data_IF_172886923621
#
_entry.id   IF_172886923621
#
_cell.length_a   1.000
_cell.length_b   1.000
_cell.length_c   1.000
_cell.angle_alpha   90.00
_cell.angle_beta   90.00
_cell.angle_gamma   90.00
#
_symmetry.space_group_name_H-M   'P 1'
#
loop_
_entity.id
_entity.type
_entity.pdbx_description
1 polymer ?
#
# COMPACT_ATOMS: atom_id res chain seq x y z
N UNK A 1 -16.02 7.85 18.14
CA UNK A 1 -17.15 8.01 17.33
C UNK A 1 -16.74 8.17 16.08
N UNK A 2 -16.99 7.13 14.43
CA UNK A 2 -16.58 7.64 13.66
C UNK A 2 -16.49 8.77 13.15
N UNK A 3 -15.99 9.34 11.67
CA UNK A 3 -16.55 10.61 10.99
C UNK A 3 -16.40 10.11 9.63
N UNK A 4 -17.41 10.51 8.84
CA UNK A 4 -17.30 10.60 7.27
C UNK A 4 -16.59 11.72 6.71
N UNK A 5 -15.77 11.00 5.81
CA UNK A 5 -15.13 12.06 5.30
C UNK A 5 -16.23 13.05 4.08
N UNK A 6 -16.08 14.40 3.93
CA UNK A 6 -16.46 15.39 3.43
C UNK A 6 -16.03 15.78 2.09
N UNK A 7 -16.37 15.81 0.58
CA UNK A 7 -16.20 16.16 -0.40
C UNK A 7 -16.80 17.64 -0.48
N UNK A 8 -16.72 18.78 -1.11
CA UNK A 8 -17.24 19.64 -1.77
C UNK A 8 -17.71 19.32 -3.22
N UNK A 9 -18.99 20.27 -3.67
CA UNK A 9 -18.96 20.20 -4.96
C UNK A 9 -17.95 19.99 -5.99
N UNK A 10 -17.16 20.93 -5.83
CA UNK A 10 -15.81 20.95 -6.74
C UNK A 10 -14.65 19.77 -6.79
N UNK A 11 -14.59 18.53 -5.68
CA UNK A 11 -14.16 17.90 -5.41
C UNK A 11 -12.71 18.33 -4.47
N UNK A 12 -13.00 19.11 -3.51
CA UNK A 12 -12.54 19.86 -2.36
C UNK A 12 -12.49 19.33 -1.05
N UNK A 13 -11.45 18.15 -0.94
CA UNK A 13 -11.71 17.68 1.06
C UNK A 13 -12.24 18.32 2.11
N UNK A 14 -12.88 18.82 2.54
CA UNK A 14 -13.61 19.12 3.64
C UNK A 14 -13.50 18.32 5.18
N UNK A 15 -13.98 19.13 6.39
CA UNK A 15 -13.58 18.89 7.66
C UNK A 15 -14.79 17.31 7.52
N UNK A 16 -14.18 16.16 8.19
CA UNK A 16 -15.22 14.68 8.30
C UNK A 16 -15.95 15.50 9.54
N UNK A 17 -17.80 14.94 9.08
CA UNK A 17 -18.82 15.44 9.57
C UNK A 17 -19.13 13.68 10.71
N UNK A 18 -20.26 14.12 11.39
CA UNK A 18 -20.61 13.21 12.21
C UNK A 18 -21.57 11.87 11.11
N UNK A 19 -21.86 10.85 11.18
CA UNK A 19 -22.41 9.73 10.26
C UNK A 19 -24.00 10.50 10.73
N UNK A 20 -24.98 10.60 10.94
CA UNK A 20 -25.84 11.46 11.56
C UNK A 20 -25.98 12.37 10.59
N UNK A 21 -25.12 13.07 10.29
CA UNK A 21 -24.95 14.79 9.69
C UNK A 21 -25.24 14.59 8.57
N UNK A 22 -24.32 13.39 8.01
CA UNK A 22 -23.98 12.74 6.76
C UNK A 22 -25.43 12.10 6.35
N UNK A 23 -26.19 11.51 6.95
CA UNK A 23 -27.18 11.02 6.64
C UNK A 23 -28.64 11.75 6.45
N UNK A 24 -28.90 12.86 6.96
CA UNK A 24 -29.79 14.03 6.76
C UNK A 24 -29.64 15.07 5.34
N UNK A 25 -28.63 14.72 5.34
CA UNK A 25 -27.93 15.19 3.77
C UNK A 25 -28.03 14.84 2.74
N UNK A 26 -28.04 13.42 2.85
CA UNK A 26 -28.36 12.71 1.56
C UNK A 26 -29.93 12.44 1.66
N UNK A 27 -30.62 12.14 3.07
CA UNK A 27 -32.27 12.24 2.80
C UNK A 27 -32.71 13.71 2.64
N UNK A 28 -32.09 14.04 2.60
CA UNK A 28 -32.61 15.82 2.03
C UNK A 28 -32.68 16.45 0.89
N UNK A 29 -31.71 15.73 0.18
CA UNK A 29 -30.79 15.57 -1.40
C UNK A 29 -29.42 16.75 -1.63
N UNK A 30 -29.14 17.01 -0.40
CA UNK A 30 -27.84 17.90 -0.20
C UNK A 30 -26.26 17.37 -0.68
N UNK A 31 -26.33 15.92 -0.37
CA UNK A 31 -25.12 15.12 -0.83
C UNK A 31 -25.36 13.66 -1.37
N UNK A 32 -24.59 13.14 -1.80
CA UNK A 32 -24.62 11.74 -2.14
C UNK A 32 -23.43 10.83 -1.89
N UNK A 33 -23.80 9.68 -1.64
CA UNK A 33 -23.06 8.57 -0.90
C UNK A 33 -21.84 8.33 -2.07
N UNK A 34 -20.46 8.39 -1.98
CA UNK A 34 -19.62 8.16 -2.80
C UNK A 34 -18.40 6.77 -1.95
N UNK A 35 -17.83 6.15 -2.78
CA UNK A 35 -16.72 5.11 -2.16
C UNK A 35 -15.54 5.55 -2.80
N UNK A 36 -14.59 5.21 -2.33
CA UNK A 36 -13.09 5.97 -2.48
C UNK A 36 -12.16 4.39 -3.22
N UNK A 37 -11.32 4.65 -3.70
CA UNK A 37 -10.54 3.23 -4.22
C UNK A 37 -10.19 2.71 -2.90
N UNK A 38 -10.03 3.18 -2.04
CA UNK A 38 -9.62 2.67 -0.76
C UNK A 38 -10.60 1.46 0.32
N UNK A 39 -12.14 1.80 -0.66
CA UNK A 39 -13.02 1.04 0.37
C UNK A 39 -14.09 1.86 1.42
N UNK A 40 -13.39 3.66 1.48
CA UNK A 40 -14.29 4.17 2.37
C UNK A 40 -15.47 4.94 1.46
N UNK A 41 -16.28 5.51 2.66
CA UNK A 41 -17.54 5.71 2.43
C UNK A 41 -16.88 7.24 2.75
N UNK A 42 -17.33 7.68 1.79
CA UNK A 42 -17.34 9.39 2.15
C UNK A 42 -19.22 10.36 1.43
N UNK A 43 -19.33 11.14 1.47
CA UNK A 43 -20.36 11.57 1.05
C UNK A 43 -20.10 13.25 0.05
N UNK A 44 -20.13 14.01 -1.12
CA UNK A 44 -19.85 14.71 -1.51
C UNK A 44 -21.37 15.46 -1.53
N UNK A 45 -21.04 16.76 -1.11
CA UNK A 45 -21.51 17.86 -1.47
C UNK A 45 -22.30 18.45 -2.90
N UNK A 46 -23.57 18.33 -3.15
CA UNK A 46 -24.26 19.17 -4.30
C UNK A 46 -24.51 20.47 -4.10
N UNK A 47 -24.39 21.21 -2.89
CA UNK A 47 -24.59 22.59 -2.64
C UNK A 47 -23.41 22.96 -1.86
N UNK A 48 -23.00 24.37 -2.23
CA UNK A 48 -22.10 24.97 -1.30
C UNK A 48 -21.92 24.68 -0.08
N UNK A 49 -20.75 24.83 0.38
CA UNK A 49 -20.65 24.73 1.92
C UNK A 49 -20.82 25.76 3.18
N UNK A 50 -20.70 25.65 3.61
CA UNK A 50 -21.68 26.90 4.92
C UNK A 50 -20.39 27.57 5.12
N UNK A 51 -19.02 26.36 5.16
CA UNK A 51 -17.95 26.95 5.30
C UNK A 51 -16.57 26.37 4.99
N UNK A 52 -15.55 26.14 4.65
CA UNK A 52 -14.51 25.66 4.06
C UNK A 52 -13.45 25.73 4.95
N UNK A 53 -13.68 26.20 6.06
CA UNK A 53 -12.57 25.81 7.28
C UNK A 53 -12.00 24.98 7.91
N UNK A 54 -11.04 24.12 8.07
CA UNK A 54 -10.67 23.00 8.22
C UNK A 54 -9.90 22.90 9.56
N UNK A 55 -10.02 22.05 10.57
CA UNK A 55 -8.51 21.48 11.49
C UNK A 55 -7.60 20.98 10.81
N UNK A 56 -6.46 20.87 11.52
CA UNK A 56 -5.29 20.15 10.58
C UNK A 56 -5.54 18.76 11.15
N UNK A 57 -5.49 18.20 10.13
CA UNK A 57 -5.42 16.64 9.73
C UNK A 57 -3.87 16.21 9.43
N UNK A 58 -3.68 15.01 9.79
CA UNK A 58 -2.53 14.64 9.46
C UNK A 58 -2.26 12.79 9.24
N UNK A 59 -1.39 12.73 8.23
CA UNK A 59 -1.73 10.90 7.97
C UNK A 59 -0.02 11.29 8.25
N UNK A 60 0.17 10.16 9.04
CA UNK A 60 1.51 9.54 9.26
C UNK A 60 1.59 7.96 8.73
N UNK A 61 2.81 8.36 7.96
CA UNK A 61 3.44 7.02 6.93
C UNK A 61 4.74 6.34 7.86
N UNK A 62 4.29 4.85 8.02
CA UNK A 62 5.29 4.16 8.93
C UNK A 62 5.52 3.30 7.75
N UNK A 63 6.41 3.32 7.18
CA UNK A 63 7.06 2.11 5.58
C UNK A 63 7.97 1.27 6.37
N UNK A 64 7.47 0.01 6.18
CA UNK A 64 8.03 -1.40 6.43
C UNK A 64 8.63 -1.74 5.03
N UNK A 65 9.07 -3.71 5.17
CA UNK A 65 9.48 -4.16 4.32
C UNK A 65 8.30 -4.99 4.12
N UNK A 66 7.69 -5.45 4.58
CA UNK A 66 6.82 -6.64 4.23
C UNK A 66 5.30 -5.77 4.17
N UNK A 67 4.92 -4.60 4.99
CA UNK A 67 3.86 -4.01 5.94
C UNK A 67 4.58 -2.70 5.99
N UNK A 68 3.10 -1.48 5.84
CA UNK A 68 3.28 -0.68 5.86
C UNK A 68 1.81 -0.35 6.81
N UNK A 69 2.19 0.95 7.69
CA UNK A 69 1.73 1.37 8.88
C UNK A 69 0.79 2.84 7.81
N UNK A 70 -0.30 2.79 8.09
CA UNK A 70 -0.75 4.57 7.81
C UNK A 70 -1.99 4.83 9.01
N UNK A 71 -2.00 5.65 9.51
CA UNK A 71 -2.56 6.54 10.43
C UNK A 71 -3.08 7.90 9.65
N UNK A 72 -4.65 8.18 9.86
CA UNK A 72 -5.10 9.39 9.68
C UNK A 72 -5.43 10.19 11.10
N UNK A 73 -5.06 11.55 11.60
CA UNK A 73 -5.17 12.31 12.82
C UNK A 73 -5.91 13.04 12.59
N UNK A 74 -6.80 13.70 13.39
CA UNK A 74 -6.83 15.08 14.09
C UNK A 74 -6.93 15.66 15.00
N UNK A 75 -6.48 16.67 15.72
CA UNK A 75 -5.96 16.46 17.20
C UNK A 75 -7.18 15.99 18.24
N UNK A 76 -8.55 15.80 17.85
CA UNK A 76 -9.32 15.46 18.75
C UNK A 76 -9.86 13.52 18.62
N UNK A 77 -9.63 13.25 17.46
CA UNK A 77 -9.62 11.92 17.06
C UNK A 77 -8.90 11.48 16.01
N UNK A 78 -8.88 9.58 16.08
CA UNK A 78 -7.87 9.06 14.99
C UNK A 78 -9.68 8.74 14.05
N UNK A 79 -9.42 9.59 12.98
CA UNK A 79 -9.73 9.31 11.61
C UNK A 79 -9.71 7.97 10.76
N UNK A 80 -8.30 7.19 10.77
CA UNK A 80 -8.63 5.78 9.97
C UNK A 80 -7.38 5.48 10.11
N UNK A 81 -6.95 4.15 10.02
CA UNK A 81 -5.88 3.12 10.66
C UNK A 81 -5.87 2.48 8.87
N UNK A 82 -4.82 2.20 8.31
CA UNK A 82 -4.60 1.89 7.05
C UNK A 82 -3.52 0.29 7.57
N UNK A 83 -3.51 -0.71 7.52
CA UNK A 83 -2.78 -2.01 6.86
C UNK A 83 -2.08 -1.86 5.90
N UNK A 84 -1.17 -1.61 5.16
CA UNK A 84 -0.75 -1.87 3.52
C UNK A 84 0.27 -3.63 3.39
N UNK A 85 -0.38 -4.25 2.59
CA UNK A 85 0.58 -5.51 2.69
C UNK A 85 1.40 -5.48 1.04
N UNK A 86 2.37 -4.77 1.42
CA UNK A 86 3.36 -4.64 0.45
C UNK A 86 3.52 -5.65 -0.67
N UNK A 87 4.01 -5.37 -1.80
CA UNK A 87 4.08 -6.72 -3.06
C UNK A 87 5.62 -6.67 -2.70
N UNK A 88 6.36 -6.41 -2.07
CA UNK A 88 8.09 -6.69 -1.90
C UNK A 88 8.16 -8.06 -2.46
N UNK A 89 7.71 -9.15 -1.39
CA UNK A 89 8.83 -10.49 -1.56
C UNK A 89 8.21 -10.87 -3.24
N UNK A 90 6.30 -10.43 -3.72
CA UNK A 90 6.02 -11.08 -4.65
C UNK A 90 7.12 -10.49 -5.60
N UNK A 91 7.31 -9.17 -6.18
CA UNK A 91 7.99 -8.48 -6.96
C UNK A 91 9.31 -9.00 -7.09
N UNK A 92 10.09 -8.80 -5.82
CA UNK A 92 11.25 -10.13 -6.18
C UNK A 92 11.18 -11.28 -6.44
N UNK A 93 10.41 -12.09 -6.21
CA UNK A 93 10.06 -13.55 -6.67
C UNK A 93 10.13 -13.54 -7.69
N UNK A 94 9.31 -12.88 -8.34
CA UNK A 94 8.99 -12.84 -10.29
C UNK A 94 10.08 -12.22 -11.06
N UNK A 95 11.17 -11.41 -10.39
CA UNK A 95 11.95 -10.91 -10.68
C UNK A 95 13.13 -11.68 -11.11
N UNK A 96 13.14 -12.73 -9.75
CA UNK A 96 14.35 -14.03 -10.08
C UNK A 96 13.66 -14.83 -10.25
N UNK A 97 12.16 -14.89 -10.62
CA UNK A 97 11.60 -16.83 -12.05
C UNK A 97 12.27 -15.53 -13.14
N UNK A 98 12.16 -14.45 -13.51
CA UNK A 98 12.12 -13.66 -14.65
C UNK A 98 13.65 -14.01 -15.19
N UNK A 99 14.87 -13.63 -14.50
CA UNK A 99 15.95 -13.60 -14.16
C UNK A 99 16.42 -15.13 -14.95
N UNK A 100 16.01 -16.20 -13.97
CA UNK A 100 16.22 -17.43 -13.99
C UNK A 100 15.85 -18.00 -15.29
N UNK A 101 14.64 -17.61 -16.02
CA UNK A 101 13.83 -18.09 -17.25
C UNK A 101 15.03 -17.46 -18.62
N UNK A 102 15.26 -16.06 -18.52
CA UNK A 102 16.15 -15.38 -19.38
C UNK A 102 17.46 -15.93 -19.47
N UNK A 103 17.91 -16.65 -18.23
CA UNK A 103 19.28 -17.68 -18.49
C UNK A 103 19.09 -18.28 -18.88
N UNK A 104 18.20 -19.54 -18.33
CA UNK A 104 17.99 -20.52 -19.44
C UNK A 104 17.40 -20.55 -21.17
N UNK A 105 16.85 -19.82 -21.35
CA UNK A 105 16.59 -19.23 -22.83
C UNK A 105 18.22 -18.78 -23.12
N UNK A 106 18.92 -18.01 -22.46
CA UNK A 106 19.78 -17.36 -23.50
C UNK A 106 21.05 -19.15 -23.53
N UNK A 107 21.25 -19.73 -22.26
CA UNK A 107 21.95 -20.77 -22.08
C UNK A 107 22.09 -21.73 -23.25
N UNK A 108 20.37 -22.06 -23.62
CA UNK A 108 20.30 -22.99 -24.92
C UNK A 108 20.76 -22.18 -26.14
N UNK A 109 20.59 -21.06 -26.58
CA UNK A 109 21.68 -20.45 -27.50
C UNK A 109 23.01 -20.36 -27.81
N UNK A 110 23.54 -20.87 -26.86
CA UNK A 110 24.87 -20.27 -26.78
C UNK A 110 25.37 -22.25 -27.18
N UNK A 111 26.00 -22.07 -28.11
CA UNK A 111 26.87 -23.28 -28.33
C UNK A 111 28.06 -23.16 -27.88
N UNK A 112 28.60 -23.99 -26.81
CA UNK A 112 29.58 -23.73 -25.80
C UNK A 112 31.06 -24.47 -26.63
N UNK A 113 30.85 -24.96 -27.57
CA UNK A 113 31.82 -25.96 -28.84
C UNK A 113 32.60 -25.16 -29.77
N UNK A 114 32.22 -23.69 -29.54
CA UNK A 114 32.44 -22.87 -30.49
C UNK A 114 33.87 -21.37 -29.51
N UNK A 115 34.77 -20.84 -29.94
CA UNK A 115 35.48 -19.89 -29.57
C UNK A 115 34.57 -18.87 -28.91
N UNK A 116 34.86 -18.30 -27.35
CA UNK A 116 34.38 -17.38 -27.03
C UNK A 116 33.95 -16.15 -28.13
N UNK A 117 34.65 -15.87 -29.03
CA UNK A 117 34.68 -15.02 -29.65
C UNK A 117 33.07 -14.82 -30.66
N UNK A 118 33.63 -16.49 -31.23
CA UNK A 118 31.78 -16.87 -31.98
C UNK A 118 31.29 -17.18 -31.45
N UNK A 119 30.76 -17.06 -30.10
CA UNK A 119 29.45 -17.49 -29.29
C UNK A 119 28.59 -16.39 -29.71
N UNK A 120 27.48 -16.91 -29.52
CA UNK A 120 26.26 -15.94 -29.67
C UNK A 120 25.79 -15.29 -28.26
N UNK A 121 26.91 -15.08 -27.67
CA UNK A 121 26.63 -14.46 -26.51
C UNK A 121 27.42 -12.56 -26.24
N UNK A 122 26.91 -11.92 -25.81
CA UNK A 122 27.31 -10.65 -25.44
C UNK A 122 28.33 -10.61 -24.47
N UNK A 123 28.76 -9.61 -24.33
CA UNK A 123 29.91 -9.32 -23.02
C UNK A 123 28.70 -8.32 -22.34
N UNK A 124 28.96 -8.45 -20.60
CA UNK A 124 29.11 -7.32 -19.78
C UNK A 124 28.60 -6.13 -20.42
N UNK A 125 28.15 -5.10 -20.95
CA UNK A 125 28.37 -3.74 -20.67
C UNK A 125 28.05 -2.81 -19.87
N UNK A 126 28.46 -2.65 -18.67
CA UNK A 126 28.37 -2.06 -17.77
C UNK A 126 27.91 -0.14 -17.88
N UNK A 127 28.76 0.18 -18.96
CA UNK A 127 28.55 1.55 -18.72
C UNK A 127 27.80 1.97 -19.97
N UNK A 128 27.03 1.21 -20.60
CA UNK A 128 25.30 1.26 -21.00
C UNK A 128 24.82 1.37 -19.88
N UNK A 129 24.62 1.50 -18.60
CA UNK A 129 23.75 1.33 -17.92
C UNK A 129 24.09 2.80 -17.06
N UNK A 130 23.50 3.68 -17.82
CA UNK A 130 23.33 5.29 -17.40
C UNK A 130 21.87 6.14 -16.68
N UNK A 131 21.12 4.46 -15.50
CA UNK A 131 20.16 5.40 -15.22
C UNK A 131 20.13 4.95 -13.53
N UNK A 132 19.49 6.13 -12.98
CA UNK A 132 19.34 5.84 -11.78
C UNK A 132 18.10 5.52 -11.37
N UNK A 133 18.08 3.93 -11.13
CA UNK A 133 16.50 3.56 -11.22
C UNK A 133 16.48 2.41 -9.69
N UNK A 134 15.07 2.74 -9.38
CA UNK A 134 14.51 2.40 -7.59
C UNK A 134 14.87 0.52 -8.14
N UNK A 135 15.50 -0.26 -7.47
CA UNK A 135 15.05 -1.47 -7.35
C UNK A 135 13.61 -1.94 -7.78
N UNK A 136 12.67 -3.05 -8.59
CA UNK A 136 11.43 -3.06 -8.84
C UNK A 136 10.58 -3.22 -7.70
N UNK A 137 11.10 -4.22 -6.72
CA UNK A 137 10.52 -4.17 -5.54
C UNK A 137 10.23 -3.16 -4.67
N UNK A 138 11.36 -2.78 -4.32
CA UNK A 138 11.26 -1.36 -3.61
C UNK A 138 9.95 -0.30 -4.35
N UNK A 139 10.32 0.05 -5.24
CA UNK A 139 9.74 0.94 -6.21
C UNK A 139 7.89 1.11 -5.90
N UNK A 140 7.99 -0.74 -6.55
CA UNK A 140 6.26 -1.44 -6.67
C UNK A 140 5.98 -1.05 -5.12
N UNK A 141 6.59 -1.01 -4.14
CA UNK A 141 6.08 -0.86 -2.37
C UNK A 141 6.09 0.73 -2.29
N UNK A 142 6.78 1.92 -2.15
CA UNK A 142 7.01 3.15 -2.35
C UNK A 142 5.73 3.76 -3.27
N UNK A 143 5.34 2.80 -4.63
CA UNK A 143 4.46 3.37 -5.08
C UNK A 143 2.86 3.28 -4.64
N UNK A 144 2.79 1.94 -4.17
CA UNK A 144 1.24 1.75 -3.08
C UNK A 144 1.08 2.51 -2.30
N UNK A 145 2.02 3.39 -1.30
CA UNK A 145 1.65 3.91 -0.44
C UNK A 145 1.77 5.27 -0.78
N UNK A 146 2.57 5.93 -1.94
CA UNK A 146 2.24 6.99 -2.11
C UNK A 146 0.70 7.39 -3.16
N UNK A 147 0.43 6.02 -3.75
CA UNK A 147 -1.00 5.74 -4.29
C UNK A 147 -2.07 6.13 -3.01
N UNK A 148 -1.80 5.29 -1.58
CA UNK A 148 -2.62 5.49 -0.09
C UNK A 148 -2.86 6.36 -0.40
N UNK A 149 -1.77 7.57 0.38
CA UNK A 149 -1.81 8.73 0.86
C UNK A 149 -2.60 9.94 -0.42
N UNK A 150 -2.12 9.78 -1.76
CA UNK A 150 -3.32 10.47 -2.45
C UNK A 150 -4.57 10.11 -2.71
N UNK A 151 -4.91 8.91 -2.39
CA UNK A 151 -6.67 8.47 -2.16
C UNK A 151 -6.98 9.20 -0.67
N UNK A 152 -5.98 9.03 -0.12
CA UNK A 152 -6.43 9.92 1.94
C UNK A 152 -6.25 11.38 1.19
N UNK A 153 -5.77 11.76 0.73
CA UNK A 153 -5.61 13.66 0.80
C UNK A 153 -6.80 13.87 -0.51
N UNK A 154 -7.24 13.16 -1.45
CA UNK A 154 -8.11 13.50 -2.06
C UNK A 154 -9.48 13.62 -1.34
N UNK A 155 -9.82 13.25 -0.53
CA UNK A 155 -11.15 12.90 0.65
C UNK A 155 -11.06 13.64 2.00
N UNK A 156 -9.41 14.01 2.77
CA UNK A 156 -9.49 14.03 3.84
C UNK A 156 -8.68 15.76 3.74
N UNK A 157 -9.12 16.83 4.03
CA UNK A 157 -7.84 17.86 3.82
C UNK A 157 -6.56 17.48 4.99
N UNK A 158 -5.60 17.45 4.03
CA UNK A 158 -4.41 16.80 4.85
C UNK A 158 -3.04 17.83 5.23
N UNK A 159 -3.11 18.00 6.32
CA UNK A 159 -2.03 19.51 6.27
C UNK A 159 -0.49 19.06 6.11
N UNK A 160 -0.34 17.95 6.71
CA UNK A 160 0.67 17.44 6.65
C UNK A 160 1.20 15.94 7.11
N UNK A 161 2.27 15.32 6.49
CA UNK A 161 2.45 13.88 6.43
C UNK A 161 3.66 13.89 7.63
N UNK A 162 3.09 12.80 8.48
CA UNK A 162 4.53 12.16 9.40
C UNK A 162 5.49 10.94 8.43
N UNK A 163 6.65 10.87 8.35
CA UNK A 163 7.63 9.83 7.72
C UNK A 163 8.25 8.78 8.67
N UNK A 164 8.16 8.14 9.06
CA UNK A 164 9.66 7.12 9.56
C UNK A 164 10.34 7.13 8.49
N UNK A 165 11.72 7.26 8.73
CA UNK A 165 12.94 7.13 8.00
C UNK A 165 13.62 6.14 8.95
N UNK A 166 14.21 5.26 8.34
CA UNK A 166 15.33 4.70 8.26
C UNK A 166 16.53 4.38 7.64
N UNK A 167 17.27 4.73 8.79
CA UNK A 167 18.68 4.45 8.54
C UNK A 167 19.47 2.83 8.82
N UNK A 168 19.66 2.24 7.17
CA UNK A 168 20.53 1.23 7.35
C UNK A 168 21.44 1.34 6.84
N UNK A 169 22.79 1.37 8.10
CA UNK A 169 24.11 0.98 7.62
C UNK A 169 24.56 0.38 7.18
N UNK A 170 24.41 -0.16 6.58
CA UNK A 170 24.82 -1.44 5.14
C UNK A 170 25.92 -2.33 5.99
N UNK A 171 27.03 -0.86 5.75
CA UNK A 171 28.24 -1.57 6.21
C UNK A 171 28.15 -2.23 8.27
N UNK A 172 27.29 -1.32 8.92
CA UNK A 172 27.42 -2.34 10.15
C UNK A 172 26.41 -3.23 10.44
N UNK A 173 25.25 -3.60 9.03
CA UNK A 173 24.24 -4.93 9.24
C UNK A 173 24.83 -5.34 7.97
N UNK A 174 25.83 -6.02 7.48
CA UNK A 174 26.01 -6.78 6.28
C UNK A 174 26.67 -7.73 6.58
N UNK A 175 27.59 -7.79 8.16
CA UNK A 175 28.22 -8.79 8.40
C UNK A 175 29.51 -9.08 7.94
N UNK A 176 29.40 -8.68 7.00
CA UNK A 176 30.84 -9.08 5.92
C UNK A 176 32.04 -8.56 6.53
N UNK A 177 33.40 -9.07 6.82
CA UNK A 177 34.54 -8.86 6.81
C UNK A 177 34.96 -8.28 6.02
N UNK A 178 35.39 -7.01 6.42
CA UNK A 178 35.60 -5.79 5.80
C UNK A 178 34.62 -4.52 5.60
N UNK A 179 33.50 -4.63 5.45
CA UNK A 179 32.58 -3.45 5.40
C UNK A 179 33.06 -2.00 6.38
N UNK A 180 33.36 -1.09 5.86
CA UNK A 180 33.96 0.44 6.42
C UNK A 180 32.80 0.98 6.71
N UNK A 181 32.26 1.32 7.83
CA UNK A 181 30.70 2.50 8.02
C UNK A 181 31.08 4.04 6.98
N UNK A 182 30.16 4.16 6.81
CA UNK A 182 29.39 5.24 5.74
C UNK A 182 29.99 4.99 4.64
N UNK A 183 30.39 4.69 4.08
CA UNK A 183 30.72 4.31 2.28
C UNK A 183 29.30 3.27 1.56
N UNK A 184 28.36 2.70 2.40
CA UNK A 184 27.61 2.19 1.88
C UNK A 184 26.21 2.70 1.07
N UNK A 185 25.36 2.23 0.47
CA UNK A 185 24.09 2.78 0.49
C UNK A 185 23.17 1.78 0.27
N UNK A 186 22.27 2.27 1.14
CA UNK A 186 20.88 1.56 1.04
C UNK A 186 19.74 1.24 0.00
N UNK A 187 19.67 0.68 -0.73
CA UNK A 187 18.45 0.70 -1.69
C UNK A 187 17.05 1.33 -1.04
N UNK A 188 16.46 1.04 0.49
CA UNK A 188 15.58 1.58 0.90
C UNK A 188 15.70 2.47 1.53
N UNK A 189 17.18 2.93 1.56
CA UNK A 189 17.37 4.90 1.85
C UNK A 189 16.86 5.67 0.59
N UNK A 190 17.07 5.24 -0.31
CA UNK A 190 16.66 5.79 -1.62
C UNK A 190 15.55 5.46 -1.89
N UNK A 191 15.07 4.85 -1.61
CA UNK A 191 13.75 4.16 -2.10
C UNK A 191 12.79 5.44 -1.03
N UNK A 192 13.35 5.43 0.29
CA UNK A 192 12.54 6.33 1.04
C UNK A 192 12.23 8.21 0.54
N UNK A 193 14.29 8.58 -0.11
CA UNK A 193 13.87 9.92 -0.31
C UNK A 193 13.01 9.90 -1.70
N UNK A 194 13.28 9.11 -2.12
CA UNK A 194 11.94 9.03 -3.71
C UNK A 194 10.51 9.18 -2.97
N UNK A 195 10.04 8.53 -2.50
CA UNK A 195 8.52 8.36 -1.42
C UNK A 195 8.56 9.96 -0.80
N UNK A 196 9.49 10.34 0.01
CA UNK A 196 8.93 11.82 0.70
C UNK A 196 9.16 12.91 -0.60
N UNK A 197 9.90 12.60 -1.71
CA UNK A 197 9.99 13.45 -2.76
C UNK A 197 8.56 14.03 -3.23
N UNK A 198 8.09 12.66 -3.31
CA UNK A 198 6.60 12.22 -3.90
C UNK A 198 5.22 12.93 -2.78
N UNK A 199 5.64 12.61 -1.62
CA UNK A 199 4.64 13.10 -0.67
C UNK A 199 4.54 14.37 -0.53
N UNK A 200 5.64 14.94 -0.85
CA UNK A 200 5.95 16.59 -0.44
C UNK A 200 5.26 17.24 -1.35
N UNK A 201 4.74 16.81 -2.53
CA UNK A 201 4.26 17.17 -3.62
C UNK A 201 2.66 17.12 -2.99
N UNK A 202 2.00 16.84 -2.04
CA UNK A 202 0.67 16.40 -1.84
C UNK A 202 0.89 17.51 -0.42
N UNK A 203 1.38 17.50 0.45
CA UNK A 203 1.53 18.35 1.71
C UNK A 203 2.85 18.17 2.31
N UNK A 204 3.18 19.06 3.21
CA UNK A 204 4.89 19.51 3.73
C UNK A 204 4.77 17.73 4.54
N UNK A 205 6.14 17.25 4.37
CA UNK A 205 6.55 15.97 5.19
C UNK A 205 7.30 16.68 6.39
N UNK A 206 6.78 16.19 7.43
CA UNK A 206 8.35 16.02 8.34
C UNK A 206 8.55 14.43 9.13
N UNK A 207 9.72 14.28 8.84
CA UNK A 207 10.67 13.06 9.04
C UNK A 207 10.90 12.74 10.78
N UNK A 208 10.71 12.00 10.97
CA UNK A 208 11.45 10.99 12.49
C UNK A 208 12.39 9.87 11.86
N UNK A 209 12.99 10.18 12.61
CA UNK A 209 13.78 8.95 12.87
C UNK A 209 13.62 7.59 13.82
N UNK A 210 13.42 6.36 13.18
CA UNK A 210 12.73 5.57 14.70
C UNK A 210 13.72 5.26 15.12
N UNK A 211 15.22 5.52 15.06
CA UNK A 211 16.09 5.13 16.60
C UNK A 211 15.88 6.28 17.40
N UNK A 212 15.06 7.68 17.17
CA UNK A 212 15.50 8.98 17.99
C UNK A 212 15.36 8.81 19.14
N UNK A 213 15.62 8.54 20.08
CA UNK A 213 15.89 8.94 21.86
C UNK A 213 15.43 9.63 22.34
N UNK A 214 14.86 11.08 21.82
CA UNK A 214 14.68 12.53 22.08
C UNK A 214 13.36 12.50 22.85
N UNK A 215 12.79 11.59 23.06
CA UNK A 215 11.40 11.56 23.76
C UNK A 215 10.07 11.34 22.32
N UNK A 216 10.88 11.88 20.88
CA UNK A 216 9.83 12.08 19.91
C UNK A 216 9.98 10.60 18.93
N UNK A 217 10.66 9.52 19.20
CA UNK A 217 10.62 8.44 18.30
C UNK A 217 9.21 8.03 18.57
N UNK A 218 8.88 7.32 17.51
CA UNK A 218 8.01 6.26 16.97
C UNK A 218 7.15 5.90 18.28
N UNK A 219 8.20 4.50 18.97
CA UNK A 219 7.84 4.00 20.02
C UNK A 219 7.52 4.69 21.73
N UNK A 220 8.65 5.65 21.53
CA UNK A 220 7.68 6.82 22.82
C UNK A 220 6.78 7.71 22.72
N UNK A 221 6.24 8.18 21.28
CA UNK A 221 5.29 8.73 21.47
C UNK A 221 4.23 7.59 21.64
N UNK A 222 3.86 6.51 21.06
CA UNK A 222 2.99 5.31 21.42
C UNK A 222 3.10 5.08 22.43
N UNK A 223 3.89 4.80 23.48
CA UNK A 223 3.88 4.76 24.93
C UNK A 223 3.07 6.01 25.56
N UNK A 224 3.45 6.81 25.04
CA UNK A 224 3.24 8.04 25.54
C UNK A 224 1.47 8.35 25.55
N UNK A 225 1.05 7.86 24.19
CA UNK A 225 0.01 7.87 24.06
C UNK A 225 -1.36 6.75 24.30
N UNK A 226 -0.74 5.61 25.18
CA UNK A 226 -0.98 4.10 25.36
C UNK A 226 -1.62 3.49 23.98
N UNK A 227 -0.37 3.49 23.45
CA UNK A 227 -1.69 2.44 22.37
C UNK A 227 -0.56 1.60 22.16
N UNK A 228 -1.64 0.56 22.36
CA UNK A 228 -1.16 -1.04 22.20
C UNK A 228 -0.34 -1.34 21.16
N UNK A 229 0.80 -2.26 21.21
CA UNK A 229 1.69 -3.14 19.80
C UNK A 229 1.55 -4.30 20.36
N UNK A 230 1.41 -4.68 19.35
CA UNK A 230 1.72 -6.54 19.08
C UNK A 230 2.77 -6.11 18.32
N UNK A 231 3.75 -7.08 19.20
CA UNK A 231 5.30 -7.21 18.30
C UNK A 231 5.43 -8.62 18.15
N UNK A 232 4.52 -9.83 18.49
CA UNK A 232 4.51 -10.72 18.01
C UNK A 232 4.15 -11.32 16.80
N UNK A 233 3.42 -11.19 16.89
CA UNK A 233 2.17 -11.31 15.12
C UNK A 233 1.99 -10.67 13.98
N UNK A 234 3.64 -10.20 13.72
CA UNK A 234 3.57 -8.95 13.03
C UNK A 234 3.17 -9.01 11.57
N UNK A 235 2.26 -10.49 10.72
CA UNK A 235 2.13 -10.78 9.67
C UNK A 235 0.48 -10.48 10.12
N UNK A 236 0.01 -10.15 11.40
CA UNK A 236 -1.44 -10.32 11.71
C UNK A 236 -2.02 -8.95 11.20
N UNK A 237 -2.96 -8.50 10.40
CA UNK A 237 -3.59 -7.88 9.84
C UNK A 237 -4.23 -6.95 10.95
N UNK A 238 -3.91 -6.46 11.79
CA UNK A 238 -4.80 -6.21 13.16
C UNK A 238 -4.33 -4.33 13.34
N UNK A 239 -5.34 -3.60 13.76
CA UNK A 239 -4.77 -2.41 14.20
C UNK A 239 -3.48 -2.41 14.66
N UNK A 240 -3.57 -3.28 16.11
CA UNK A 240 -2.04 -3.04 17.05
C UNK A 240 -0.83 -3.56 16.31
N UNK A 241 -0.57 -3.98 15.35
CA UNK A 241 0.44 -4.07 14.49
C UNK A 241 1.20 -2.62 13.61
N UNK A 242 0.97 -2.86 12.52
CA UNK A 242 1.61 -1.70 11.94
C UNK A 242 0.87 -0.40 11.53
N UNK A 243 -0.25 -0.38 11.70
CA UNK A 243 -1.26 0.83 11.84
C UNK A 243 -1.19 1.74 12.95
N UNK A 244 -0.74 1.34 14.12
CA UNK A 244 -0.72 1.49 15.22
C UNK A 244 0.54 2.81 15.61
N UNK A 245 1.34 2.68 14.24
CA UNK A 245 2.67 3.04 14.35
C UNK A 245 2.34 4.59 13.66
N UNK A 246 1.64 4.26 12.22
CA UNK A 246 1.11 5.62 11.84
C UNK A 246 0.54 6.38 12.35
N UNK A 247 -0.66 5.76 13.25
CA UNK A 247 -1.18 7.06 14.11
C UNK A 247 -0.21 7.56 15.38
N UNK A 248 0.44 6.97 15.85
CA UNK A 248 1.65 7.18 16.58
C UNK A 248 2.52 8.56 16.31
N UNK A 249 2.84 8.80 15.05
CA UNK A 249 3.67 9.20 13.87
C UNK A 249 2.79 10.56 13.62
N UNK A 250 1.38 10.13 13.24
CA UNK A 250 0.80 11.55 12.69
C UNK A 250 0.44 12.22 14.47
N UNK A 251 0.16 12.01 15.20
CA UNK A 251 0.35 12.19 16.63
C UNK A 251 0.85 13.51 17.31
N UNK A 252 2.10 12.92 16.68
CA UNK A 252 3.67 13.40 16.68
C UNK A 252 3.56 15.07 16.20
N UNK A 253 2.67 15.11 15.04
CA UNK A 253 2.18 16.75 14.99
C UNK A 253 1.39 17.77 15.62
N UNK A 254 0.47 16.56 16.86
CA UNK A 254 0.11 17.47 17.79
C UNK A 254 0.86 17.90 19.02
N UNK A 255 1.29 16.55 19.56
CA UNK A 255 2.25 16.41 20.77
C UNK A 255 3.90 16.18 20.56
N UNK A 256 4.51 16.78 21.64
CA UNK A 256 5.89 17.07 21.21
C UNK A 256 6.59 17.38 22.76
N UNK A 257 7.87 15.86 23.23
CA UNK A 257 8.40 15.75 23.68
C UNK A 257 9.86 17.33 24.27
N UNK A 258 9.41 18.31 25.14
CA UNK A 258 10.14 18.78 24.63
C UNK A 258 11.34 19.21 25.92
N UNK A 259 12.59 20.08 26.23
CA UNK A 259 12.80 20.20 27.39
C UNK A 259 12.25 21.50 27.74
N UNK A 260 12.10 21.87 29.07
CA UNK A 260 11.62 23.54 29.54
C UNK A 260 12.63 24.04 30.20
N UNK A 261 13.30 25.06 30.56
CA UNK A 261 13.63 25.75 31.64
C UNK A 261 12.82 27.59 32.05
N UNK A 262 12.45 27.05 33.26
CA UNK A 262 12.06 28.41 33.88
C UNK A 262 12.83 29.18 34.70
N UNK A 263 12.18 29.98 35.39
CA UNK A 263 13.00 30.39 37.04
C UNK A 263 13.29 29.52 38.31
N UNK A 264 12.17 28.45 38.16
CA UNK A 264 11.99 27.94 39.51
C UNK A 264 12.58 26.04 39.10
N UNK A 265 13.21 26.16 37.94
CA UNK A 265 13.90 24.75 37.71
C UNK A 265 13.45 24.02 35.97
N UNK A 266 13.98 22.80 35.81
CA UNK A 266 14.44 22.39 34.31
C UNK A 266 13.92 20.95 34.48
N UNK A 267 13.28 20.82 33.11
CA UNK A 267 12.64 19.12 33.49
C UNK A 267 12.50 19.07 31.40
N UNK A 268 11.68 17.99 31.74
CA UNK A 268 11.24 17.64 30.11
C UNK A 268 9.93 17.38 30.25
N UNK A 269 8.51 17.72 29.32
CA UNK A 269 7.38 17.38 29.21
C UNK A 269 6.89 17.35 28.01
N UNK A 270 5.61 16.97 27.73
CA UNK A 270 4.54 16.89 26.76
C UNK A 270 3.83 18.13 26.51
N UNK A 271 4.55 18.84 25.35
CA UNK A 271 3.70 20.13 24.71
C UNK A 271 2.53 19.35 23.31
N UNK A 272 1.47 20.31 24.04
CA UNK A 272 0.18 20.13 22.84
C UNK A 272 -0.88 19.31 23.30
N UNK A 273 -1.68 18.66 22.82
CA UNK A 273 -3.11 17.96 23.13
C UNK A 273 -3.58 17.15 22.01
N UNK A 274 -3.68 15.49 22.28
CA UNK A 274 -4.45 15.04 21.18
C UNK A 274 -5.04 13.90 22.11
N UNK A 275 -6.25 13.71 21.45
CA UNK A 275 -6.84 12.00 21.64
C UNK A 275 -6.70 11.03 20.24
N UNK A 276 -6.33 10.26 20.68
CA UNK A 276 -6.81 8.98 20.31
C UNK A 276 -8.33 8.35 20.26
N UNK A 277 -8.56 7.90 19.14
CA UNK A 277 -10.05 7.11 19.65
C UNK A 277 -9.77 5.70 18.41
N UNK A 278 -11.29 5.12 19.21
CA UNK A 278 -11.17 4.07 17.74
C UNK A 278 -11.56 4.38 16.67
N UNK A 279 -11.21 4.10 15.18
CA UNK A 279 -11.75 4.39 14.01
C UNK A 279 -11.52 3.46 12.80
N UNK A 280 -12.03 3.61 12.09
CA UNK A 280 -12.66 2.58 11.06
C UNK A 280 -10.84 2.09 10.33
N UNK A 281 -10.78 0.69 10.33
CA UNK A 281 -9.38 0.15 10.08
C UNK A 281 -9.91 -0.82 8.86
N UNK A 282 -8.69 -0.53 7.47
CA UNK A 282 -8.94 -1.26 6.63
C UNK A 282 -7.32 -1.83 6.34
N UNK A 283 -7.79 -3.07 5.52
CA UNK A 283 -6.16 -3.81 4.87
C UNK A 283 -6.31 -3.53 3.22
N UNK A 284 -5.16 -2.62 2.78
CA UNK A 284 -4.76 -2.61 1.40
C UNK A 284 -3.60 -3.00 0.82
N UNK A 285 -4.00 -4.07 -0.10
CA UNK A 285 -2.93 -4.82 -1.39
C UNK A 285 -2.72 -5.04 -2.88
N UNK A 286 -2.41 -4.89 -3.54
CA UNK A 286 -1.97 -4.93 -4.53
C UNK A 286 -2.86 -6.75 -4.92
N UNK A 287 -3.62 -6.73 -6.05
CA UNK A 287 -3.81 -8.33 -6.79
C UNK A 287 -2.90 -9.29 -6.95
N UNK A 288 -2.63 -10.61 -6.46
CA UNK A 288 -1.75 -11.74 -6.84
C UNK A 288 -2.08 -12.67 -5.71
N UNK A 289 -2.04 -13.62 -6.14
CA UNK A 289 -2.24 -15.15 -4.68
C UNK A 289 -1.24 -15.06 -3.74
N UNK A 290 -1.47 -15.79 -2.49
CA UNK A 290 -0.48 -16.60 -2.41
C UNK A 290 -1.45 -18.14 -2.07
N UNK A 291 -0.53 -18.76 -2.78
CA UNK A 291 -1.36 -20.44 -2.73
C UNK A 291 -0.44 -21.40 -2.92
N UNK A 292 -0.86 -22.15 -1.50
CA UNK A 292 0.24 -22.88 -0.99
C UNK A 292 2.01 -22.24 -0.09
N UNK A 293 1.39 -21.49 -0.39
CA UNK A 293 2.92 -20.71 0.44
C UNK A 293 3.54 -19.88 -0.47
N UNK A 294 2.75 -20.48 -2.03
CA UNK A 294 3.87 -19.48 -3.09
C UNK A 294 3.12 -18.39 -2.91
N UNK A 295 4.07 -17.25 -3.41
CA UNK A 295 3.19 -15.98 -4.03
C UNK A 295 3.05 -15.98 -5.39
N UNK A 296 1.59 -16.47 -5.79
CA UNK A 296 1.49 -16.33 -6.99
C UNK A 296 0.99 -14.62 -7.97
N UNK A 297 0.60 -14.24 -8.75
CA UNK A 297 -0.62 -12.92 -8.97
C UNK A 297 -0.46 -13.00 -10.59
N UNK A 298 -1.27 -11.86 -10.56
CA UNK A 298 -1.53 -11.46 -11.96
C UNK A 298 -0.51 -11.29 -13.25
N UNK A 299 -1.03 -12.67 -14.15
CA UNK A 299 -0.04 -12.97 -15.01
C UNK A 299 -0.85 -12.11 -16.44
N UNK A 300 -0.38 -10.78 -16.49
CA UNK A 300 -0.67 -10.26 -17.87
C UNK A 300 -0.53 -11.39 -18.85
N UNK A 301 0.71 -11.84 -19.36
CA UNK A 301 0.69 -12.72 -20.38
C UNK A 301 1.96 -13.64 -19.79
N UNK A 302 1.83 -14.85 -19.59
CA UNK A 302 2.66 -16.61 -19.75
C UNK A 302 3.25 -16.32 -20.43
N UNK A 303 3.60 -16.45 -21.56
CA UNK A 303 4.70 -16.64 -22.53
C UNK A 303 5.58 -17.90 -22.74
N UNK A 304 5.45 -18.75 -21.43
CA UNK A 304 6.27 -19.51 -20.99
C UNK A 304 5.58 -20.95 -19.93
N UNK A 305 4.24 -21.38 -20.21
CA UNK A 305 4.26 -22.28 -20.15
C UNK A 305 5.43 -23.25 -20.79
N UNK A 306 6.36 -23.53 -20.00
CA UNK A 306 7.27 -23.72 -20.10
C UNK A 306 7.69 -24.89 -21.44
N UNK A 307 6.92 -26.11 -21.00
CA UNK A 307 6.90 -27.11 -22.57
C UNK A 307 5.91 -26.66 -23.63
N UNK A 308 6.04 -26.67 -24.54
CA UNK A 308 5.52 -26.97 -25.68
C UNK A 308 4.73 -27.73 -25.52
N UNK A 309 3.47 -27.99 -26.36
CA UNK A 309 2.74 -29.02 -26.56
C UNK A 309 3.34 -30.00 -27.86
N UNK A 310 2.17 -30.81 -28.68
CA UNK A 310 2.54 -31.12 -30.00
C UNK A 310 2.35 -30.16 -30.70
N UNK A 311 3.29 -30.22 -31.75
CA UNK A 311 3.48 -29.20 -32.94
C UNK A 311 3.90 -28.05 -32.39
N UNK A 312 4.85 -28.26 -31.67
CA UNK A 312 5.39 -26.90 -30.99
C UNK A 312 4.51 -25.36 -30.55
N UNK A 313 3.57 -25.81 -29.97
CA UNK A 313 2.19 -24.94 -29.74
C UNK A 313 2.58 -24.60 -28.10
N UNK A 314 2.50 -23.04 -27.79
CA UNK A 314 2.41 -23.01 -26.12
C UNK A 314 1.42 -22.64 -25.88
N UNK A 315 0.73 -22.70 -24.76
CA UNK A 315 -0.59 -22.91 -24.44
C UNK A 315 -0.55 -21.22 -23.72
N UNK A 316 -1.34 -20.79 -24.40
CA UNK A 316 -1.84 -19.47 -24.35
C UNK A 316 -2.10 -19.07 -23.27
N UNK A 317 -1.96 -18.44 -21.69
CA UNK A 317 -2.18 -18.32 -20.55
C UNK A 317 -1.92 -16.47 -20.06
N UNK A 318 -2.69 -16.19 -19.84
CA UNK A 318 -2.89 -14.69 -19.11
C UNK A 318 -4.16 -14.04 -19.52
N UNK A 319 -3.97 -12.59 -19.98
CA UNK A 319 -5.00 -12.06 -19.88
C UNK A 319 -5.44 -11.35 -19.26
N UNK A 320 -5.59 -9.57 -19.03
CA UNK A 320 -6.86 -9.26 -17.99
C UNK A 320 -7.97 -8.65 -18.12
N UNK A 321 -8.59 -8.91 -19.66
CA UNK A 321 -10.03 -9.50 -19.93
C UNK A 321 -10.85 -10.69 -20.32
N UNK A 322 -11.61 -10.63 -19.55
CA UNK A 322 -12.34 -12.10 -19.75
C UNK A 322 -12.89 -12.21 -20.91
N UNK A 323 -13.59 -12.85 -21.94
CA UNK A 323 -14.36 -12.91 -23.16
C UNK A 323 -15.73 -12.04 -23.00
N UNK A 324 -16.26 -11.88 -21.24
CA UNK A 324 -17.54 -11.36 -21.16
C UNK A 324 -17.18 -9.83 -20.15
N UNK A 325 -16.34 -9.14 -20.45
CA UNK A 325 -16.18 -7.71 -20.35
C UNK A 325 -15.72 -7.84 -19.11
N UNK A 326 -15.16 -8.70 -17.97
CA UNK A 326 -14.74 -8.57 -16.66
C UNK A 326 -13.28 -8.41 -16.90
N UNK A 327 -12.60 -7.61 -16.06
CA UNK A 327 -11.00 -7.52 -15.48
C UNK A 327 -10.83 -8.36 -14.59
N UNK A 328 -9.30 -8.98 -14.86
CA UNK A 328 -8.86 -9.55 -13.38
C UNK A 328 -8.75 -8.07 -12.09
N UNK A 329 -9.15 -8.62 -11.26
CA UNK A 329 -9.30 -7.29 -10.29
C UNK A 329 -10.47 -6.57 -10.24
N UNK A 330 -11.48 -6.82 -10.62
CA UNK A 330 -12.75 -6.26 -10.76
C UNK A 330 -13.32 -7.03 -9.83
N UNK A 331 -14.17 -6.00 -8.94
CA UNK A 331 -14.91 -6.10 -7.69
C UNK A 331 -16.03 -6.56 -7.97
N UNK A 332 -16.97 -7.81 -7.72
CA UNK A 332 -18.31 -8.29 -8.45
C UNK A 332 -18.80 -8.78 -7.19
N UNK A 333 -20.07 -8.75 -7.24
CA UNK A 333 -21.13 -9.79 -6.58
C UNK A 333 -21.21 -11.28 -7.41
N UNK A 334 -21.45 -11.83 -7.02
CA UNK A 334 -21.77 -13.66 -7.67
C UNK A 334 -22.57 -14.10 -6.70
N UNK A 335 -23.51 -14.90 -6.92
CA UNK A 335 -24.40 -15.75 -6.10
C UNK A 335 -24.22 -17.40 -7.06
N UNK A 336 -24.20 -18.12 -6.16
CA UNK A 336 -24.54 -19.96 -6.08
C UNK A 336 -25.59 -20.45 -5.11
N UNK A 337 -26.65 -21.11 -5.59
CA UNK A 337 -27.79 -21.15 -4.76
C UNK A 337 -27.98 -20.29 -4.19
N UNK A 338 -28.23 -20.20 -2.65
CA UNK A 338 -28.54 -19.31 -1.86
C UNK A 338 -27.47 -18.48 -1.25
N UNK A 339 -26.11 -19.11 -1.41
CA UNK A 339 -24.92 -18.14 -1.14
C UNK A 339 -24.88 -16.60 -2.17
N UNK A 340 -24.74 -15.59 -1.59
CA UNK A 340 -24.03 -14.63 -2.39
C UNK A 340 -22.71 -14.65 -1.71
N UNK A 341 -21.90 -13.81 -2.79
CA UNK A 341 -20.28 -13.78 -2.42
C UNK A 341 -19.73 -12.50 -3.44
N UNK A 342 -19.01 -11.77 -2.47
CA UNK A 342 -18.22 -10.37 -2.72
C UNK A 342 -17.07 -10.88 -3.17
N UNK A 343 -15.93 -10.57 -4.61
CA UNK A 343 -15.00 -10.52 -4.30
C UNK A 343 -13.94 -10.25 -5.24
N UNK A 344 -13.08 -10.27 -5.83
CA UNK A 344 -12.69 -9.98 -7.17
C UNK A 344 -12.29 -10.97 -8.14
N UNK A 345 -12.29 -10.61 -9.68
CA UNK A 345 -12.23 -11.56 -10.28
C UNK A 345 -10.69 -11.68 -10.43
N UNK A 346 -10.41 -13.27 -10.67
CA UNK A 346 -9.24 -13.55 -10.74
C UNK A 346 -8.81 -14.76 -11.84
N UNK A 347 -9.71 -15.05 -12.36
CA UNK A 347 -9.35 -15.69 -14.09
C UNK A 347 -11.00 -16.65 -14.58
N UNK A 348 -11.22 -17.19 -15.26
CA UNK A 348 -12.50 -17.98 -16.14
C UNK A 348 -12.31 -19.28 -16.70
N UNK A 349 -13.16 -20.02 -16.92
CA UNK A 349 -13.25 -21.01 -17.53
C UNK A 349 -14.09 -20.51 -18.72
N UNK A 350 -13.74 -20.56 -19.90
CA UNK A 350 -14.43 -20.30 -21.23
C UNK A 350 -15.45 -21.20 -21.39
N UNK A 351 -14.85 -22.63 -21.51
CA UNK A 351 -15.78 -24.08 -21.72
C UNK A 351 -17.01 -23.79 -20.89
N UNK A 352 -16.60 -23.85 -19.54
CA UNK A 352 -17.71 -23.80 -18.05
C UNK A 352 -18.45 -22.81 -18.33
N UNK A 353 -18.54 -21.62 -18.74
CA UNK A 353 -18.80 -20.05 -19.01
C UNK A 353 -18.53 -19.88 -17.64
N UNK A 354 -17.78 -19.63 -16.71
CA UNK A 354 -17.67 -19.71 -15.34
C UNK A 354 -16.44 -18.75 -15.00
N UNK A 355 -16.27 -17.39 -14.06
CA UNK A 355 -15.99 -16.72 -13.36
C UNK A 355 -14.96 -17.32 -11.92
N UNK A 356 -13.73 -17.44 -11.85
CA UNK A 356 -12.69 -17.69 -10.49
C UNK A 356 -13.16 -16.00 -9.33
N UNK A 357 -13.62 -16.39 -8.52
CA UNK A 357 -13.65 -14.93 -7.44
C UNK A 357 -12.88 -15.63 -7.00
N UNK A 358 -12.09 -14.26 -5.79
CA UNK A 358 -10.66 -14.58 -5.24
C UNK A 358 -11.37 -13.51 -3.63
N UNK A 359 -10.80 -13.32 -2.58
CA UNK A 359 -11.06 -12.78 -1.57
C UNK A 359 -9.83 -11.45 -1.76
N UNK A 360 -9.24 -10.72 -0.81
CA UNK A 360 -8.71 -9.69 -0.94
C UNK A 360 -7.07 -10.24 -0.21
N UNK A 361 -7.12 -11.94 -0.17
CA UNK A 361 -5.66 -12.31 0.50
C UNK A 361 -5.88 -12.87 -0.95
N UNK A 362 -6.58 -13.02 -2.31
CA UNK A 362 -6.60 -13.48 -3.16
C UNK A 362 -6.77 -14.84 -3.02
N UNK A 363 -6.96 -15.53 -2.13
CA UNK A 363 -7.75 -17.29 -2.27
C UNK A 363 -8.56 -17.04 -2.84
N UNK A 364 -9.22 -17.96 -3.72
CA UNK A 364 -10.12 -18.26 -4.29
C UNK A 364 -11.48 -18.61 -3.57
N UNK A 365 -12.52 -18.02 -3.47
CA UNK A 365 -13.89 -18.39 -2.83
C UNK A 365 -14.72 -19.20 -3.30
N UNK A 366 -14.79 -19.51 -4.91
CA UNK A 366 -15.16 -20.58 -5.51
C UNK A 366 -15.16 -19.67 -7.35
N UNK A 367 -15.65 -20.62 -7.82
CA UNK A 367 -16.07 -20.87 -8.72
C UNK A 367 -18.13 -20.02 -9.56
N UNK A 368 -17.90 -19.47 -10.30
CA UNK A 368 -19.26 -18.46 -10.09
C UNK A 368 -19.70 -18.62 -11.56
N UNK A 369 -21.08 -19.21 -12.36
CA UNK A 369 -21.68 -18.42 -13.50
C UNK A 369 -21.34 -16.91 -13.30
N UNK A 370 -21.40 -16.98 -15.32
CA UNK A 370 -20.93 -15.31 -15.82
C UNK A 370 -22.66 -14.72 -15.36
N UNK A 371 -23.53 -15.35 -16.00
CA UNK A 371 -24.88 -14.73 -15.56
C UNK A 371 -25.23 -14.27 -14.27
N UNK A 372 -24.92 -14.99 -13.01
CA UNK A 372 -24.91 -14.88 -11.94
C UNK A 372 -23.84 -13.53 -11.52
N UNK A 373 -23.11 -13.13 -12.14
CA UNK A 373 -22.23 -12.27 -11.42
C UNK A 373 -22.38 -10.70 -11.93
N UNK A 374 -22.54 -9.78 -11.00
CA UNK A 374 -22.75 -8.69 -11.25
C UNK A 374 -21.74 -7.42 -10.85
N UNK A 375 -20.66 -6.37 -11.94
CA UNK A 375 -19.82 -5.58 -11.78
C UNK A 375 -20.82 -4.78 -10.09
N UNK A 376 -19.38 -4.69 -8.79
CA UNK A 376 -19.92 -3.45 -7.81
C UNK A 376 -18.84 -2.36 -8.64
N UNK A 377 -17.62 -2.56 -8.88
CA UNK A 377 -16.41 -1.96 -9.34
C UNK A 377 -15.42 -2.06 -10.20
N UNK A 378 -14.92 -1.82 -11.02
CA UNK A 378 -13.84 -1.94 -12.06
C UNK A 378 -12.17 -2.05 -10.97
N UNK A 379 -11.71 -2.90 -11.89
CA UNK A 379 -10.32 -2.66 -10.92
C UNK A 379 -9.43 -1.62 -11.11
N UNK A 380 -9.39 -0.91 -9.70
CA UNK A 380 -8.51 0.39 -9.95
C UNK A 380 -6.92 0.04 -9.49
N UNK A 381 -6.90 -1.97 -9.09
CA UNK A 381 -5.62 -2.32 -8.84
C UNK A 381 -5.34 -2.43 -7.22
N UNK A 382 -6.27 -2.22 -6.58
CA UNK A 382 -6.37 -2.20 -5.20
C UNK A 382 -7.23 -3.62 -4.69
N UNK A 383 -6.92 -4.41 -3.58
CA UNK A 383 -8.01 -5.23 -2.86
C UNK A 383 -8.17 -4.81 -1.58
N UNK A 384 -9.39 -4.56 -1.09
CA UNK A 384 -9.53 -4.05 0.48
C UNK A 384 -9.90 -5.15 0.93
N UNK A 385 -9.73 -4.93 2.32
CA UNK A 385 -10.44 -5.87 3.43
C UNK A 385 -11.45 -4.73 4.23
#
# INVERSE_FOLDING_TARGET
>A
MNRIPVVSKDGQPLMPTKPSRARKWIESGRAISKWSDLGLYYVQLLQEPSGTETQPVVAGLDPGKSYSGVGVQSAKCTLLQLHLILPFGRVRSRMDQRRLLRRSRRSRRINRDVPFKLRNHRQKRFDNRRGKKLAPSIRASRQLEIRVVKEIASIYPITAIGYEKVRADVDLTSGRKGARSGKGFSPVMIGQQFCISELEKIAPVYVREGWQKDGNGTSQLRTALGLVKDKQNKSEAKPETHSVDGVALACGYFIQFRRFHSSCGHGKTWKGKVTTTNSQFRIITRPGAVKRGKEYGVFRRQLHFEIPGQNGVRKRKGGTITPWGFRVGDLVRATKGKTESIGYIGGYSEVNKVMSLYDWQWKRIGQFSVSKTTLIRRSNGLCVA
#
